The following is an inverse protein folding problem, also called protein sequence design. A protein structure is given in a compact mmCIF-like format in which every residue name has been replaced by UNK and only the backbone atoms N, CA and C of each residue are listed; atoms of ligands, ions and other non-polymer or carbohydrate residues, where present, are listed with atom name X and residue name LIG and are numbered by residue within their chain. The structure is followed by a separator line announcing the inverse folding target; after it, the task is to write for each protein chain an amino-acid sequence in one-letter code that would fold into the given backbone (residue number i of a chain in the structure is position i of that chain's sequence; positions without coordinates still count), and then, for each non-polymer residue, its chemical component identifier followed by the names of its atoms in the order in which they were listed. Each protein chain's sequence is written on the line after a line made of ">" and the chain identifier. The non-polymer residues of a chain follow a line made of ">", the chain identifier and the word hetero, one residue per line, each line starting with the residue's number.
data_IF_700742880222
#
_entry.id   IF_700742880222
#
_cell.length_a   1.000
_cell.length_b   1.000
_cell.length_c   1.000
_cell.angle_alpha   90.00
_cell.angle_beta   90.00
_cell.angle_gamma   90.00
#
_symmetry.space_group_name_H-M   'P 1'
#
loop_
_entity.id
_entity.type
_entity.pdbx_description
1 polymer ?
#
# COMPACT_ATOMS: atom_id res chain seq x y z
N UNK A 1 48.89 19.66 -22.05
CA UNK A 1 47.17 19.57 -21.43
C UNK A 1 47.10 20.80 -21.27
N UNK A 2 46.21 21.84 -21.77
CA UNK A 2 45.55 22.80 -22.00
C UNK A 2 44.05 23.17 -21.59
N UNK A 3 43.88 24.23 -21.08
CA UNK A 3 42.52 24.59 -20.72
C UNK A 3 41.36 24.67 -21.53
N UNK A 4 41.84 24.64 -23.15
CA UNK A 4 40.99 23.81 -24.18
C UNK A 4 40.26 22.65 -24.36
N UNK A 5 41.37 21.84 -23.92
CA UNK A 5 41.09 20.27 -23.90
C UNK A 5 40.06 19.68 -23.21
N UNK A 6 39.34 20.70 -22.02
CA UNK A 6 38.80 20.32 -20.59
C UNK A 6 37.57 20.61 -21.41
N UNK A 7 36.96 21.43 -21.73
CA UNK A 7 36.12 21.75 -22.73
C UNK A 7 35.18 21.03 -23.47
N UNK A 8 36.06 20.10 -24.16
CA UNK A 8 35.42 19.35 -25.26
C UNK A 8 34.96 17.90 -24.50
N UNK A 9 35.10 17.50 -23.39
CA UNK A 9 34.35 16.29 -22.86
C UNK A 9 33.36 16.62 -21.90
N UNK A 10 32.42 17.37 -22.53
CA UNK A 10 31.13 17.69 -21.88
C UNK A 10 30.21 17.89 -22.76
N UNK A 11 29.60 16.64 -22.89
CA UNK A 11 28.02 16.30 -23.45
C UNK A 11 27.47 15.12 -23.62
N UNK A 12 28.23 14.39 -22.72
CA UNK A 12 27.35 12.61 -23.10
C UNK A 12 27.27 11.88 -21.69
N UNK A 13 26.36 12.36 -21.18
CA UNK A 13 25.89 12.37 -19.59
C UNK A 13 24.24 12.09 -19.73
N UNK A 14 23.77 12.07 -21.28
CA UNK A 14 22.11 11.48 -21.73
C UNK A 14 22.32 10.28 -21.88
N UNK A 15 21.74 9.15 -20.80
CA UNK A 15 21.19 7.64 -20.87
C UNK A 15 21.21 6.96 -19.14
N UNK A 16 21.30 7.32 -18.21
CA UNK A 16 21.85 6.43 -17.78
C UNK A 16 20.96 6.29 -16.26
N UNK A 17 19.82 7.34 -16.36
CA UNK A 17 18.52 8.48 -15.27
C UNK A 17 17.45 7.00 -15.75
N UNK A 18 17.51 6.59 -17.02
CA UNK A 18 16.09 5.60 -17.08
C UNK A 18 16.47 4.14 -17.14
N UNK A 19 17.24 3.59 -16.60
CA UNK A 19 17.34 2.33 -16.07
C UNK A 19 17.35 2.06 -14.64
N UNK A 20 16.99 2.99 -13.64
CA UNK A 20 16.08 2.63 -12.61
C UNK A 20 15.53 2.15 -12.09
N UNK A 21 13.90 2.51 -13.01
CA UNK A 21 12.71 2.44 -12.80
C UNK A 21 12.04 0.91 -13.23
N UNK A 22 12.83 -0.29 -13.25
CA UNK A 22 12.39 -1.60 -13.14
C UNK A 22 11.59 -2.22 -12.43
N UNK A 23 11.54 -1.86 -11.20
CA UNK A 23 10.94 -2.75 -10.13
C UNK A 23 9.61 -2.08 -9.65
N UNK A 24 8.69 -2.83 -9.63
CA UNK A 24 7.47 -2.21 -9.22
C UNK A 24 6.31 -1.75 -9.93
N UNK A 25 6.39 -1.46 -11.44
CA UNK A 25 5.25 -0.73 -12.22
C UNK A 25 4.14 -1.46 -12.15
N UNK A 26 4.25 -2.53 -11.51
CA UNK A 26 2.90 -2.96 -11.35
C UNK A 26 2.09 -3.09 -10.36
N UNK A 27 2.53 -2.92 -9.04
CA UNK A 27 2.61 -2.76 -7.83
C UNK A 27 1.55 -1.47 -7.97
N UNK A 28 0.10 -1.07 -6.95
CA UNK A 28 -1.21 0.01 -7.28
C UNK A 28 -0.32 1.16 -6.56
N UNK A 29 -0.76 2.10 -6.78
CA UNK A 29 -0.32 3.17 -5.78
C UNK A 29 -1.26 2.94 -3.99
N UNK A 30 -0.55 2.67 -3.12
CA UNK A 30 -1.14 2.73 -1.70
C UNK A 30 -1.93 4.00 -1.52
N UNK A 31 -3.45 3.33 -0.87
CA UNK A 31 -4.24 4.20 -0.93
C UNK A 31 -3.68 4.65 0.80
N UNK A 32 -4.33 6.17 1.16
CA UNK A 32 -3.76 6.14 2.17
C UNK A 32 -5.25 6.95 3.27
N UNK A 33 -5.63 6.27 4.60
CA UNK A 33 -6.94 7.42 5.33
C UNK A 33 -6.50 8.44 5.34
N UNK A 34 -7.02 9.65 5.24
CA UNK A 34 -7.02 11.05 5.27
C UNK A 34 -7.91 11.70 6.82
N UNK A 35 -8.81 10.19 7.26
CA UNK A 35 -9.55 10.78 8.71
C UNK A 35 -9.58 9.62 9.66
N UNK A 36 -10.04 9.61 10.71
CA UNK A 36 -10.43 8.81 11.23
C UNK A 36 -11.81 8.18 11.33
N UNK A 37 -12.61 9.23 11.24
CA UNK A 37 -14.14 8.84 11.02
C UNK A 37 -14.37 7.57 10.03
N UNK A 38 -15.70 6.86 10.57
CA UNK A 38 -15.99 5.54 10.05
C UNK A 38 -16.53 6.33 8.45
N UNK A 39 -16.37 5.54 7.28
CA UNK A 39 -16.69 5.67 5.84
C UNK A 39 -17.58 4.85 5.51
N UNK A 40 -17.66 4.93 5.10
CA UNK A 40 -19.18 3.93 4.23
C UNK A 40 -18.64 3.79 2.60
N UNK A 41 -18.19 2.29 3.15
CA UNK A 41 -17.48 1.32 1.44
C UNK A 41 -18.59 1.30 0.29
N UNK A 42 -18.14 1.87 -0.34
CA UNK A 42 -19.29 1.66 -1.88
C UNK A 42 -19.26 0.43 -2.52
N UNK A 43 -20.12 0.23 -3.25
CA UNK A 43 -20.42 -1.34 -3.74
C UNK A 43 -19.54 -1.53 -4.53
N UNK A 44 -19.61 -2.56 -4.48
CA UNK A 44 -17.99 -3.73 -5.18
C UNK A 44 -19.02 -3.26 -6.98
N UNK A 45 -17.64 -1.78 -7.99
CA UNK A 45 -18.34 -1.75 -9.09
C UNK A 45 -17.99 -3.30 -10.13
N UNK A 46 -16.70 -3.91 -10.03
CA UNK A 46 -15.99 -5.10 -10.64
C UNK A 46 -16.24 -6.63 -9.42
N UNK A 47 -16.01 -7.19 -10.21
CA UNK A 47 -15.49 -9.20 -9.22
C UNK A 47 -16.91 -9.41 -8.75
N UNK A 48 -17.29 -10.13 -7.97
CA UNK A 48 -18.00 -10.81 -7.07
C UNK A 48 -18.65 -9.78 -6.43
N UNK A 49 -20.14 -9.52 -6.76
CA UNK A 49 -20.88 -8.77 -5.55
C UNK A 49 -21.05 -9.07 -4.25
N UNK A 50 -20.75 -8.40 -3.35
CA UNK A 50 -21.09 -8.89 -1.48
C UNK A 50 -21.77 -7.52 -1.21
N UNK A 51 -22.30 -7.33 0.21
CA UNK A 51 -22.70 -5.97 0.81
C UNK A 51 -21.54 -5.77 1.63
N UNK A 52 -21.19 -4.71 1.62
CA UNK A 52 -19.67 -4.29 2.17
C UNK A 52 -20.09 -4.13 3.90
N UNK A 53 -19.46 -3.81 4.22
CA UNK A 53 -19.30 -3.96 5.72
C UNK A 53 -18.51 -2.34 6.48
N UNK A 54 -19.91 -2.04 7.37
CA UNK A 54 -18.94 -0.85 7.62
C UNK A 54 -18.25 -1.17 9.08
N UNK A 55 -16.83 -0.40 8.81
CA UNK A 55 -15.94 -0.55 9.90
C UNK A 55 -16.18 0.64 10.70
N UNK A 56 -16.62 0.43 12.16
CA UNK A 56 -16.28 2.15 13.09
C UNK A 56 -15.00 2.47 13.03
N UNK A 57 -15.02 3.73 12.90
CA UNK A 57 -13.90 4.55 13.02
C UNK A 57 -12.77 4.15 11.82
N UNK A 58 -13.56 3.23 10.69
CA UNK A 58 -12.79 2.89 9.75
C UNK A 58 -12.85 3.41 8.46
N UNK A 59 -12.10 2.58 7.41
CA UNK A 59 -12.58 2.38 5.92
C UNK A 59 -12.26 1.17 5.05
N UNK A 60 -12.78 1.07 4.12
CA UNK A 60 -12.43 -0.54 3.33
C UNK A 60 -11.34 -0.11 2.51
N UNK A 61 -10.00 -1.12 2.47
CA UNK A 61 -8.65 -0.87 1.07
C UNK A 61 -9.75 -0.99 0.05
N UNK A 62 -9.20 0.17 -0.54
CA UNK A 62 -9.41 -0.35 -1.85
C UNK A 62 -8.98 -1.13 -2.92
N UNK A 63 -9.16 -2.02 -4.15
CA UNK A 63 -8.53 -2.66 -4.40
C UNK A 63 -8.83 -2.55 -6.31
N UNK A 64 -8.35 -3.23 -6.73
CA UNK A 64 -8.77 -3.31 -8.59
C UNK A 64 -8.88 -4.71 -8.59
N UNK A 65 -9.66 -5.16 -9.86
CA UNK A 65 -9.31 -6.26 -10.72
C UNK A 65 -8.08 -6.60 -11.14
N UNK A 66 -7.39 -7.10 -11.55
CA UNK A 66 -6.26 -7.60 -12.38
C UNK A 66 -6.93 -8.84 -13.36
N UNK A 67 -7.71 -9.04 -14.10
CA UNK A 67 -7.80 -10.47 -14.82
C UNK A 67 -9.14 -10.92 -14.15
N UNK A 68 -8.57 -12.13 -13.25
CA UNK A 68 -9.53 -12.64 -12.36
C UNK A 68 -9.04 -12.87 -10.73
N UNK A 69 -7.78 -11.74 -10.44
CA UNK A 69 -7.42 -11.76 -9.48
C UNK A 69 -7.98 -10.06 -8.78
N UNK A 70 -8.05 -10.57 -7.88
CA UNK A 70 -8.56 -8.88 -6.59
C UNK A 70 -6.99 -8.66 -5.99
N UNK A 71 -6.57 -7.56 -6.19
CA UNK A 71 -5.76 -6.65 -5.93
C UNK A 71 -5.69 -5.74 -4.87
N UNK A 72 -4.87 -5.35 -3.85
CA UNK A 72 -5.09 -4.79 -2.40
C UNK A 72 -3.30 -4.15 -2.53
N UNK A 73 -3.55 -3.00 -2.01
CA UNK A 73 -1.79 -2.84 -1.38
C UNK A 73 -2.37 -2.15 -0.04
N UNK A 74 -1.33 -3.15 1.01
CA UNK A 74 -1.25 -2.57 2.49
C UNK A 74 0.19 -2.56 2.60
N UNK A 75 0.39 -1.02 3.33
CA UNK A 75 1.88 -0.47 3.70
C UNK A 75 1.80 -0.38 5.10
N UNK A 76 2.87 -1.15 5.69
CA UNK A 76 2.87 -1.56 7.28
C UNK A 76 3.79 0.02 7.08
N UNK A 77 3.61 0.97 8.14
CA UNK A 77 4.47 2.25 8.19
C UNK A 77 4.19 3.04 9.54
N UNK A 78 5.07 4.02 10.13
CA UNK A 78 5.19 4.32 11.09
C UNK A 78 4.11 5.53 11.42
N UNK A 79 3.14 6.11 12.16
CA UNK A 79 1.80 6.64 12.05
C UNK A 79 1.93 7.55 13.41
N UNK A 80 1.57 8.78 13.47
CA UNK A 80 1.14 9.62 14.78
C UNK A 80 -0.48 9.66 14.58
N UNK A 81 -1.21 9.63 15.69
CA UNK A 81 -2.64 9.36 16.17
C UNK A 81 -2.52 9.89 17.29
N UNK A 82 -3.76 10.89 17.06
CA UNK A 82 -4.52 11.64 18.59
C UNK A 82 -4.89 10.31 19.22
N UNK A 83 -5.29 9.54 20.57
CA UNK A 83 -5.93 8.83 20.95
C UNK A 83 -6.88 9.48 21.96
N UNK A 84 -6.20 10.40 22.49
CA UNK A 84 -7.62 10.94 23.34
C UNK A 84 -6.36 12.40 23.39
N UNK A 85 -7.48 13.50 23.86
CA UNK A 85 -7.27 15.33 23.52
C UNK A 85 -6.10 15.55 24.23
N UNK A 86 -5.15 15.79 23.65
CA UNK A 86 -4.00 16.27 23.98
C UNK A 86 -2.71 14.77 23.93
N UNK A 87 -3.53 13.42 23.51
CA UNK A 87 -2.72 12.72 23.67
C UNK A 87 -2.17 11.85 22.62
N UNK A 88 -1.00 12.74 22.12
CA UNK A 88 -0.69 11.92 20.89
C UNK A 88 0.37 10.70 20.81
N UNK A 89 0.09 9.67 19.84
CA UNK A 89 0.81 8.80 20.25
C UNK A 89 1.42 8.16 18.83
N UNK A 90 2.52 7.66 18.90
CA UNK A 90 3.45 7.31 17.54
C UNK A 90 3.36 5.64 17.86
N UNK A 91 2.44 5.47 16.40
CA UNK A 91 2.40 3.78 16.48
C UNK A 91 3.15 3.47 15.26
N UNK A 92 3.07 2.15 15.01
CA UNK A 92 3.02 1.06 13.87
C UNK A 92 2.13 0.99 13.24
N UNK A 93 1.36 1.40 11.90
CA UNK A 93 -0.49 0.93 11.51
C UNK A 93 -0.06 0.99 10.09
N UNK A 94 -1.24 0.97 9.32
CA UNK A 94 -1.61 0.10 7.78
C UNK A 94 -1.94 1.75 7.32
N UNK A 95 -1.54 2.24 6.14
CA UNK A 95 -1.75 2.99 5.33
C UNK A 95 -2.27 4.49 5.77
N UNK A 96 -1.31 4.68 6.83
CA UNK A 96 -1.55 5.80 7.37
C UNK A 96 -2.51 6.07 8.54
N UNK A 97 -2.90 4.53 8.69
CA UNK A 97 -4.07 4.77 10.17
C UNK A 97 -3.85 3.40 11.16
N UNK A 98 -3.33 3.58 12.02
CA UNK A 98 -3.69 2.56 13.56
C UNK A 98 -4.40 1.82 13.83
N UNK A 99 -5.96 1.76 13.43
CA UNK A 99 -6.98 1.26 12.42
C UNK A 99 -6.46 0.67 11.46
N UNK A 100 -5.58 -0.28 10.86
CA UNK A 100 -5.88 -0.40 9.22
C UNK A 100 -6.80 -0.34 8.90
N UNK A 101 -6.86 -0.58 7.27
CA UNK A 101 -8.09 -0.69 6.45
C UNK A 101 -8.55 -1.72 6.66
N UNK A 102 -10.40 -1.93 6.36
CA UNK A 102 -10.59 -3.55 6.03
C UNK A 102 -10.34 -3.94 4.75
N UNK A 103 -10.18 -5.06 5.05
CA UNK A 103 -9.78 -5.78 3.50
C UNK A 103 -11.36 -6.83 3.27
N UNK A 104 -11.70 -6.43 2.14
CA UNK A 104 -13.19 -7.19 2.38
C UNK A 104 -12.40 -8.20 0.74
N UNK A 105 -13.28 -9.38 0.91
CA UNK A 105 -13.39 -10.27 -0.08
C UNK A 105 -14.20 -11.40 -0.10
N UNK A 106 -14.62 -12.41 -0.93
CA UNK A 106 -16.13 -13.25 -1.04
C UNK A 106 -15.32 -14.70 -1.48
N UNK A 107 -16.00 -15.19 -1.06
CA UNK A 107 -15.51 -16.62 -0.99
C UNK A 107 -15.08 -16.93 -2.61
N UNK A 108 -14.19 -17.33 -3.13
CA UNK A 108 -14.04 -17.72 -4.31
C UNK A 108 -13.10 -16.75 -4.97
N UNK A 109 -13.05 -15.86 -4.31
CA UNK A 109 -12.22 -14.76 -5.15
C UNK A 109 -10.83 -14.86 -4.94
N UNK A 110 -10.31 -14.60 -6.34
CA UNK A 110 -8.36 -15.04 -6.13
C UNK A 110 -7.78 -13.90 -5.83
N UNK A 111 -7.18 -13.85 -4.32
CA UNK A 111 -6.92 -12.58 -3.72
C UNK A 111 -5.24 -12.42 -4.41
N UNK A 112 -4.41 -11.01 -4.14
CA UNK A 112 -2.94 -11.24 -4.38
C UNK A 112 -3.39 -9.12 -2.95
N UNK A 113 -2.38 -9.64 -2.09
CA UNK A 113 -2.01 -8.37 -1.37
C UNK A 113 -0.51 -7.98 -1.54
N UNK A 114 -0.49 -7.09 -2.06
CA UNK A 114 0.83 -6.45 -1.94
C UNK A 114 1.35 -5.59 -0.54
N UNK A 115 2.33 -6.33 0.20
CA UNK A 115 2.67 -5.39 1.35
C UNK A 115 3.84 -4.84 1.01
N UNK A 116 4.18 -3.55 2.02
CA UNK A 116 5.38 -2.76 1.52
C UNK A 116 5.37 -2.20 2.92
N UNK A 117 6.41 -2.72 3.71
CA UNK A 117 7.31 -2.85 4.45
C UNK A 117 7.82 -1.30 4.70
N UNK A 118 8.00 -0.06 5.38
CA UNK A 118 7.88 1.33 5.65
C UNK A 118 8.52 1.78 7.36
N UNK A 119 7.93 0.04 8.14
CA UNK A 119 9.09 0.32 9.31
C UNK A 119 10.31 0.40 9.69
N UNK A 120 11.34 1.30 10.24
CA UNK A 120 12.29 0.48 10.84
C UNK A 120 12.75 -0.84 10.99
N UNK A 121 11.88 -1.71 11.44
CA UNK A 121 12.01 -3.03 11.29
C UNK A 121 11.44 -4.07 10.64
N UNK A 122 12.24 -4.98 10.48
CA UNK A 122 11.88 -6.23 9.72
C UNK A 122 10.16 -6.53 9.92
N UNK A 123 9.33 -7.12 9.44
CA UNK A 123 8.00 -7.34 9.86
C UNK A 123 7.65 -8.42 8.56
N UNK A 124 6.44 -8.86 9.25
CA UNK A 124 5.24 -10.04 8.19
C UNK A 124 3.80 -10.09 9.02
N UNK A 125 3.16 -10.73 7.52
CA UNK A 125 1.66 -10.07 8.36
C UNK A 125 1.24 -11.61 8.38
N UNK A 126 0.45 -11.86 9.18
CA UNK A 126 -0.15 -12.94 9.40
C UNK A 126 -1.70 -12.55 9.38
N UNK A 127 -2.40 -13.70 8.62
CA UNK A 127 -3.08 -13.82 8.21
C UNK A 127 -4.48 -14.14 8.79
N UNK A 128 -4.91 -13.86 9.83
CA UNK A 128 -5.48 -14.72 10.86
C UNK A 128 -6.98 -15.55 10.26
N UNK A 129 -6.69 -16.92 10.75
CA UNK A 129 -8.13 -17.25 10.41
C UNK A 129 -8.18 -17.91 9.10
N UNK A 130 -7.17 -17.48 8.33
CA UNK A 130 -7.05 -17.99 6.61
C UNK A 130 -6.32 -18.86 6.60
N UNK A 131 -7.13 -20.22 5.95
CA UNK A 131 -6.19 -21.35 5.26
C UNK A 131 -5.53 -20.72 3.83
N UNK A 132 -4.23 -20.97 4.20
CA UNK A 132 -2.85 -20.80 3.77
C UNK A 132 -2.31 -21.50 3.55
N UNK A 133 -1.27 -21.98 2.27
CA UNK A 133 0.14 -22.65 2.07
C UNK A 133 1.07 -22.09 3.29
N UNK A 134 1.83 -22.93 3.30
CA UNK A 134 3.12 -22.72 4.15
C UNK A 134 4.02 -21.56 3.27
N UNK A 135 3.99 -20.43 3.89
CA UNK A 135 5.59 -19.68 2.90
C UNK A 135 4.98 -18.18 2.10
N UNK A 136 3.06 -17.98 2.36
CA UNK A 136 2.77 -17.16 1.75
C UNK A 136 3.32 -15.84 2.85
#
# INVERSE_FOLDING_TARGET
>A
MNRRELLGAGMVLVGTSALAQTTNRAVPEAPVAGTATTQVPPRPETGRDFNPVVTLNGWSLPWRMNGNVKEFHLVAEPVERELAEGTVARLWGYNGSSIGPTIEAVEGDRVRIFVTNRLPEHTTVHWHGQILPSGM
#
